data_IF_643461154811
#
_entry.id   IF_643461154811
#
_cell.length_a   1.000
_cell.length_b   1.000
_cell.length_c   1.000
_cell.angle_alpha   90.00
_cell.angle_beta   90.00
_cell.angle_gamma   90.00
#
_symmetry.space_group_name_H-M   'P 1'
#
loop_
_entity.id
_entity.type
_entity.pdbx_description
1 polymer ?
#
# COMPACT_ATOMS: atom_id res chain seq x y z
N UNK A 1 -18.30 -18.55 42.57
CA UNK A 1 -18.50 -16.78 42.43
C UNK A 1 -17.75 -16.77 40.94
N UNK A 2 -18.65 -17.15 39.89
CA UNK A 2 -18.36 -17.33 38.35
C UNK A 2 -18.36 -15.84 37.83
N UNK A 3 -16.27 -15.39 37.77
CA UNK A 3 -16.00 -13.86 37.25
C UNK A 3 -16.67 -13.88 35.77
N UNK A 4 -17.53 -13.18 35.53
CA UNK A 4 -18.14 -12.82 34.02
C UNK A 4 -16.83 -12.69 33.10
N UNK A 5 -16.14 -12.97 31.75
CA UNK A 5 -15.73 -12.56 30.91
C UNK A 5 -16.13 -11.45 30.64
N UNK A 6 -15.91 -10.06 30.71
CA UNK A 6 -16.10 -8.61 30.03
C UNK A 6 -16.13 -9.11 28.71
N UNK A 7 -17.23 -8.67 28.12
CA UNK A 7 -17.54 -8.92 26.31
C UNK A 7 -17.20 -7.29 26.40
N UNK A 8 -15.65 -7.55 25.63
CA UNK A 8 -15.19 -6.73 24.95
C UNK A 8 -15.27 -6.31 23.44
N UNK A 9 -16.01 -4.83 23.05
CA UNK A 9 -17.05 -5.03 21.92
C UNK A 9 -15.58 -5.58 21.02
N UNK A 10 -15.85 -6.26 19.98
CA UNK A 10 -15.15 -6.65 18.59
C UNK A 10 -14.47 -5.55 18.10
N UNK A 11 -13.25 -4.73 17.42
CA UNK A 11 -12.68 -3.58 17.77
C UNK A 11 -13.43 -3.32 15.82
N UNK A 12 -14.25 -4.09 15.18
CA UNK A 12 -14.94 -3.87 14.06
C UNK A 12 -16.22 -3.34 14.05
N UNK A 13 -17.17 -3.33 15.28
CA UNK A 13 -18.44 -3.21 15.09
C UNK A 13 -18.82 -1.74 14.44
N UNK A 14 -18.26 -0.88 13.88
CA UNK A 14 -18.56 0.43 13.45
C UNK A 14 -17.77 1.17 12.88
N UNK A 15 -16.23 0.04 11.68
CA UNK A 15 -15.56 0.61 11.14
C UNK A 15 -15.78 -0.14 9.99
N UNK A 16 -15.81 1.16 8.75
CA UNK A 16 -15.56 0.89 7.32
C UNK A 16 -14.56 -0.24 6.73
N UNK A 17 -15.05 -1.01 5.66
CA UNK A 17 -13.57 -2.17 5.46
C UNK A 17 -12.54 -1.10 4.97
N UNK A 18 -11.52 -1.62 5.18
CA UNK A 18 -10.09 -0.92 5.00
C UNK A 18 -10.08 -1.22 3.62
N UNK A 19 -9.73 -0.02 2.74
CA UNK A 19 -9.49 -0.13 1.21
C UNK A 19 -8.52 -1.02 0.99
N UNK A 20 -8.52 -1.24 -0.28
CA UNK A 20 -7.75 -2.62 -1.14
C UNK A 20 -6.34 -1.87 -2.20
N UNK A 21 -5.55 -1.50 -1.66
CA UNK A 21 -4.61 -1.36 -2.58
C UNK A 21 -3.49 -2.95 -3.64
N UNK A 22 -4.00 -3.37 -4.92
CA UNK A 22 -2.85 -4.13 -5.58
C UNK A 22 -1.60 -4.06 -5.99
N UNK A 23 -0.86 -3.99 -5.76
CA UNK A 23 0.65 -3.84 -6.11
C UNK A 23 1.25 -4.14 -7.07
N UNK A 24 2.53 -3.62 -8.08
CA UNK A 24 3.34 -4.57 -8.61
C UNK A 24 2.45 -4.97 -9.87
N UNK A 25 1.67 -4.11 -10.33
CA UNK A 25 1.05 -4.39 -11.47
C UNK A 25 2.39 -4.04 -12.76
N UNK A 26 1.77 -4.40 -14.05
CA UNK A 26 3.36 -4.10 -15.35
C UNK A 26 2.08 -4.28 -16.45
N UNK A 27 0.63 -4.74 -16.12
CA UNK A 27 -0.13 -5.24 -17.47
C UNK A 27 -1.25 -4.24 -17.49
N UNK A 28 -1.51 -3.28 -18.42
CA UNK A 28 -2.86 -2.32 -18.46
C UNK A 28 -3.96 -3.10 -18.38
N UNK A 29 -4.31 -3.72 -18.74
CA UNK A 29 -5.74 -4.91 -18.83
C UNK A 29 -5.84 -5.93 -17.21
N UNK A 30 -4.59 -6.05 -17.10
CA UNK A 30 -4.85 -6.76 -15.87
C UNK A 30 -5.25 -5.16 -15.05
N UNK A 31 -4.75 -4.07 -14.94
CA UNK A 31 -4.76 -3.20 -13.91
C UNK A 31 -6.02 -2.92 -14.08
N UNK A 32 -6.88 -2.89 -15.39
CA UNK A 32 -8.13 -2.56 -15.35
C UNK A 32 -9.05 -3.76 -14.88
N UNK A 33 -8.85 -4.54 -15.34
CA UNK A 33 -9.66 -5.64 -14.53
C UNK A 33 -9.90 -5.84 -13.32
N UNK A 34 -8.76 -5.48 -12.46
CA UNK A 34 -8.61 -5.61 -10.99
C UNK A 34 -9.20 -3.77 -10.58
N UNK A 35 -8.71 -3.13 -11.49
CA UNK A 35 -10.08 -1.52 -11.34
C UNK A 35 -11.98 -2.10 -11.14
N UNK A 36 -12.14 -2.81 -12.05
CA UNK A 36 -13.18 -3.24 -12.17
C UNK A 36 -13.91 -4.25 -11.51
N UNK A 37 -13.18 -4.86 -10.54
CA UNK A 37 -13.37 -6.19 -9.14
C UNK A 37 -13.79 -4.95 -8.24
N UNK A 38 -12.87 -4.01 -7.92
CA UNK A 38 -13.43 -2.67 -6.94
C UNK A 38 -12.01 -2.79 -5.66
N UNK A 39 -11.10 -2.82 -6.19
CA UNK A 39 -9.58 -2.34 -5.96
C UNK A 39 -9.69 -0.95 -5.59
N UNK A 40 -9.45 -0.16 -4.66
CA UNK A 40 -9.24 1.18 -4.16
C UNK A 40 -8.23 1.53 -4.74
N UNK A 41 -6.78 0.53 -5.00
CA UNK A 41 -5.99 1.27 -5.54
C UNK A 41 -4.95 0.35 -6.86
N UNK A 42 -4.36 0.72 -6.90
CA UNK A 42 -3.32 0.18 -7.72
C UNK A 42 -1.89 0.70 -8.19
N UNK A 43 -1.19 -0.16 -7.30
CA UNK A 43 0.20 0.34 -7.01
C UNK A 43 1.11 -0.07 -8.63
N UNK A 44 2.25 0.49 -8.86
CA UNK A 44 3.13 0.34 -10.17
C UNK A 44 4.78 0.99 -9.58
N UNK A 45 5.66 -0.64 -9.73
CA UNK A 45 6.73 -0.18 -8.91
C UNK A 45 7.88 0.58 -10.33
N UNK A 46 8.22 1.72 -9.72
CA UNK A 46 9.22 2.60 -10.43
C UNK A 46 10.76 2.38 -9.86
N UNK A 47 11.14 1.44 -9.44
CA UNK A 47 12.32 1.29 -8.89
C UNK A 47 12.92 0.17 -9.74
N UNK A 48 14.21 0.25 -10.39
CA UNK A 48 14.80 -0.81 -10.90
C UNK A 48 15.34 -1.45 -10.96
N UNK A 49 15.29 -2.70 -11.39
CA UNK A 49 16.23 -3.74 -10.48
C UNK A 49 15.29 -5.33 -9.58
N UNK A 50 14.44 -4.37 -9.49
CA UNK A 50 12.99 -4.82 -8.91
C UNK A 50 12.35 -6.19 -10.28
N UNK A 51 11.72 -7.31 -9.71
CA UNK A 51 11.44 -8.17 -10.78
C UNK A 51 9.97 -7.28 -11.64
N UNK A 52 9.61 -6.31 -10.38
CA UNK A 52 7.91 -5.61 -11.09
C UNK A 52 8.39 -4.37 -11.66
N UNK A 53 9.50 -3.89 -12.34
CA UNK A 53 9.96 -2.66 -12.69
C UNK A 53 9.10 -2.29 -13.98
N UNK A 54 8.50 -0.68 -13.64
CA UNK A 54 7.83 -0.85 -14.80
C UNK A 54 8.66 0.84 -15.30
N UNK A 55 8.90 1.05 -16.52
CA UNK A 55 9.50 2.31 -16.78
C UNK A 55 8.28 3.29 -16.45
N UNK A 56 8.97 5.12 -17.04
CA UNK A 56 8.34 5.92 -16.96
C UNK A 56 6.89 6.10 -17.82
N UNK A 57 7.95 5.27 -19.53
CA UNK A 57 6.56 5.50 -20.55
C UNK A 57 5.58 4.34 -20.58
N UNK A 58 5.80 3.37 -20.28
CA UNK A 58 5.01 2.01 -19.69
C UNK A 58 3.72 2.07 -18.18
N UNK A 59 4.40 2.96 -17.70
CA UNK A 59 4.05 3.33 -16.43
C UNK A 59 3.05 4.49 -16.66
N UNK A 60 2.85 5.38 -17.58
CA UNK A 60 2.31 6.47 -18.12
C UNK A 60 1.13 6.05 -18.75
N UNK A 61 1.45 5.29 -19.67
CA UNK A 61 0.36 4.71 -20.35
C UNK A 61 -0.18 3.85 -19.38
N UNK A 62 -0.21 2.98 -18.70
CA UNK A 62 -1.07 2.14 -17.98
C UNK A 62 -1.76 2.95 -16.57
N UNK A 63 -1.43 3.84 -16.07
CA UNK A 63 -1.98 5.07 -15.59
C UNK A 63 -3.26 6.21 -16.50
N UNK A 64 -2.29 6.67 -17.39
CA UNK A 64 -3.82 7.50 -18.28
C UNK A 64 -4.49 6.09 -18.82
N UNK A 65 -4.61 5.25 -19.30
CA UNK A 65 -5.84 4.21 -19.09
C UNK A 65 -6.94 3.88 -18.25
N UNK A 66 -5.75 3.90 -16.85
CA UNK A 66 -6.72 4.12 -15.67
C UNK A 66 -7.74 4.81 -14.92
N UNK A 67 -6.93 6.25 -15.28
CA UNK A 67 -7.62 7.41 -15.26
C UNK A 67 -8.81 7.87 -16.28
N UNK A 68 -8.75 7.47 -17.39
CA UNK A 68 -9.98 7.35 -18.18
C UNK A 68 -11.13 6.43 -17.93
N UNK A 69 -10.78 5.18 -17.24
CA UNK A 69 -11.77 4.34 -17.02
C UNK A 69 -11.75 3.94 -15.24
N UNK A 70 -11.58 4.32 -14.63
CA UNK A 70 -11.50 4.41 -13.12
C UNK A 70 -10.72 5.90 -12.50
N UNK A 71 -11.30 7.10 -12.93
CA UNK A 71 -11.19 8.43 -11.96
C UNK A 71 -10.85 8.49 -11.05
N UNK A 72 -11.89 7.56 -10.44
CA UNK A 72 -11.60 7.44 -8.91
C UNK A 72 -10.67 6.49 -8.22
N UNK A 73 -10.10 5.30 -8.95
CA UNK A 73 -8.93 4.94 -8.35
C UNK A 73 -7.54 5.35 -8.15
N UNK A 74 -7.21 5.29 -7.09
CA UNK A 74 -5.67 5.85 -6.31
C UNK A 74 -4.66 4.84 -7.35
N UNK A 75 -3.85 5.78 -8.60
CA UNK A 75 -2.31 5.47 -9.29
C UNK A 75 -1.76 5.51 -8.13
N UNK A 76 -0.81 4.60 -8.04
CA UNK A 76 0.11 4.86 -6.89
C UNK A 76 1.41 4.25 -7.49
N UNK A 77 2.44 5.41 -7.60
CA UNK A 77 3.51 5.40 -8.14
C UNK A 77 4.67 5.02 -6.86
N UNK A 78 5.15 3.50 -7.00
CA UNK A 78 6.24 3.10 -5.96
C UNK A 78 7.60 3.54 -6.40
N UNK A 79 8.46 4.21 -5.39
CA UNK A 79 9.69 5.04 -5.86
C UNK A 79 10.65 4.63 -4.53
N UNK A 80 11.73 4.70 -5.17
CA UNK A 80 13.22 4.50 -3.27
C UNK A 80 14.12 5.37 -3.71
N UNK A 81 14.09 6.49 -2.91
CA UNK A 81 15.29 7.25 -3.12
C UNK A 81 15.50 8.41 -4.38
N UNK A 82 14.27 8.35 -5.15
CA UNK A 82 14.12 8.78 -6.42
C UNK A 82 14.98 10.86 -6.30
N UNK A 83 16.17 10.81 -7.30
CA UNK A 83 15.93 12.17 -7.56
C UNK A 83 14.88 13.37 -7.95
N UNK A 84 15.33 14.15 -7.64
CA UNK A 84 14.04 15.60 -7.56
C UNK A 84 13.31 15.49 -8.97
N UNK A 85 14.59 15.60 -10.31
CA UNK A 85 14.41 15.55 -11.17
C UNK A 85 13.86 14.69 -12.07
N UNK A 86 13.81 13.66 -11.57
CA UNK A 86 13.43 12.48 -11.92
C UNK A 86 11.55 12.18 -11.76
N UNK A 87 11.54 12.42 -10.49
CA UNK A 87 10.40 13.10 -9.63
C UNK A 87 9.33 13.57 -10.27
N UNK A 88 9.71 15.21 -10.37
CA UNK A 88 9.28 16.10 -10.84
C UNK A 88 8.95 15.84 -12.63
N UNK A 89 10.03 15.00 -12.76
CA UNK A 89 9.44 14.72 -14.60
C UNK A 89 8.15 13.69 -14.20
N UNK A 90 8.56 12.80 -13.55
CA UNK A 90 7.07 11.98 -13.10
C UNK A 90 5.74 12.59 -13.06
N UNK A 91 5.82 13.54 -12.77
CA UNK A 91 4.86 14.16 -12.17
C UNK A 91 3.93 15.12 -12.87
N UNK A 92 4.73 15.31 -14.20
CA UNK A 92 4.63 16.03 -15.36
C UNK A 92 3.72 15.42 -16.33
N UNK A 93 2.85 16.39 -16.83
CA UNK A 93 2.02 16.41 -18.09
C UNK A 93 0.97 14.96 -17.81
N UNK A 94 0.89 13.71 -18.74
CA UNK A 94 -0.43 12.85 -18.29
C UNK A 94 0.04 11.62 -18.12
N UNK A 95 -1.00 10.68 -17.36
CA UNK A 95 -0.57 9.55 -16.92
C UNK A 95 0.33 9.71 -15.84
N UNK A 96 -0.43 10.76 -14.49
CA UNK A 96 0.23 11.27 -13.38
C UNK A 96 -0.05 9.99 -12.12
N UNK A 97 0.35 10.06 -11.15
CA UNK A 97 -0.17 9.09 -10.20
C UNK A 97 -0.59 10.20 -9.31
N UNK A 98 -1.73 9.61 -8.61
CA UNK A 98 -2.53 10.44 -7.38
C UNK A 98 -1.87 10.59 -6.58
N UNK A 99 -0.83 9.33 -6.13
CA UNK A 99 0.02 8.99 -4.46
C UNK A 99 1.25 8.23 -5.10
N UNK A 100 2.25 8.80 -4.87
CA UNK A 100 4.16 8.55 -4.60
C UNK A 100 4.09 8.30 -3.50
N UNK A 101 4.71 6.49 -3.43
CA UNK A 101 4.95 5.73 -1.97
C UNK A 101 6.39 5.78 -2.26
N UNK A 102 6.92 6.68 -1.73
CA UNK A 102 8.20 6.29 -0.93
C UNK A 102 8.89 5.34 -0.17
N UNK A 103 9.72 4.37 -0.98
CA UNK A 103 9.58 2.95 -0.43
C UNK A 103 11.25 3.21 -0.10
N UNK A 104 11.71 3.71 -0.10
CA UNK A 104 13.32 3.92 0.21
C UNK A 104 13.62 4.55 1.53
N UNK A 105 14.73 5.03 1.90
CA UNK A 105 15.34 5.77 2.96
C UNK A 105 15.02 7.57 3.18
N UNK A 106 13.62 7.83 2.83
CA UNK A 106 13.14 9.10 2.02
C UNK A 106 13.68 9.91 3.90
N UNK A 107 14.12 10.69 4.15
CA UNK A 107 14.06 11.67 6.03
C UNK A 107 12.57 12.12 5.41
N UNK A 108 12.14 12.47 6.96
CA UNK A 108 11.11 13.31 7.19
C UNK A 108 10.86 14.55 6.43
N UNK A 109 12.08 15.38 6.64
CA UNK A 109 12.63 16.73 5.85
C UNK A 109 12.69 16.56 4.28
N UNK A 110 12.98 15.28 3.72
CA UNK A 110 12.43 15.02 2.36
C UNK A 110 11.24 14.87 1.96
N UNK A 111 10.68 14.13 2.98
CA UNK A 111 8.82 13.75 2.65
C UNK A 111 8.53 14.99 2.83
N UNK A 112 8.94 16.05 3.48
CA UNK A 112 7.65 17.29 3.76
C UNK A 112 8.21 18.54 2.58
N UNK A 113 9.39 18.44 2.14
CA UNK A 113 9.95 19.70 1.03
C UNK A 113 9.15 18.53 -0.25
N UNK A 114 9.21 17.31 -0.59
CA UNK A 114 8.22 17.16 -1.42
C UNK A 114 6.95 17.43 -1.55
N UNK A 115 6.16 16.92 -0.56
CA UNK A 115 4.62 17.65 -0.37
C UNK A 115 4.36 18.79 -0.39
N UNK A 116 5.41 19.70 -0.34
CA UNK A 116 5.71 21.20 -0.47
C UNK A 116 5.16 22.05 -1.87
N UNK A 117 6.74 20.94 -2.56
CA UNK A 117 7.02 20.98 -3.99
C UNK A 117 5.72 20.49 -4.61
N UNK A 118 4.63 19.63 -4.77
CA UNK A 118 4.09 19.03 -5.05
C UNK A 118 2.49 18.54 -4.30
N UNK A 119 1.88 20.20 -4.34
CA UNK A 119 0.60 20.29 -3.46
C UNK A 119 -0.40 19.60 -3.51
N UNK A 120 -0.26 18.64 -5.33
CA UNK A 120 -1.26 18.25 -5.73
C UNK A 120 -1.14 16.49 -5.56
N UNK A 121 -0.30 16.50 -4.90
CA UNK A 121 0.29 14.81 -5.31
C UNK A 121 0.07 14.42 -3.90
N UNK A 122 -0.60 12.70 -3.70
CA UNK A 122 -0.49 12.62 -2.23
C UNK A 122 0.88 12.09 -1.92
N UNK A 123 1.38 11.99 -0.63
CA UNK A 123 3.11 11.17 -0.62
C UNK A 123 2.89 10.08 0.80
N UNK A 124 2.95 8.78 0.14
CA UNK A 124 3.09 7.57 1.51
C UNK A 124 4.33 7.48 1.88
N UNK A 125 4.65 7.22 3.32
CA UNK A 125 6.11 6.56 3.63
C UNK A 125 5.60 5.25 3.47
N UNK A 126 6.77 4.73 3.39
CA UNK A 126 6.46 3.05 3.86
C UNK A 126 7.83 3.05 4.71
N UNK A 127 7.04 2.43 5.95
CA UNK A 127 8.23 1.96 7.07
C UNK A 127 8.17 0.41 7.08
N UNK A 128 9.72 0.00 6.94
CA UNK A 128 10.10 -1.14 6.59
C UNK A 128 10.41 -1.83 8.23
N UNK A 129 9.30 -2.43 8.77
CA UNK A 129 9.84 -2.89 10.18
C UNK A 129 10.54 -4.30 10.23
N UNK A 130 11.57 -3.75 11.12
CA UNK A 130 12.40 -5.43 11.91
C UNK A 130 12.27 -5.62 13.38
N UNK A 131 11.66 -4.68 14.48
CA UNK A 131 11.47 -4.80 15.40
C UNK A 131 10.23 -4.29 15.81
N UNK A 132 9.31 -4.23 16.69
CA UNK A 132 8.30 -3.16 17.11
C UNK A 132 9.10 -2.03 17.65
N UNK A 133 10.11 -1.59 18.17
CA UNK A 133 10.92 -0.48 18.27
C UNK A 133 10.45 0.62 17.29
N UNK A 134 10.96 -0.13 16.28
CA UNK A 134 10.95 1.14 15.16
C UNK A 134 9.42 1.80 14.71
N UNK A 135 8.70 1.19 15.37
CA UNK A 135 6.96 1.88 14.77
C UNK A 135 7.19 3.42 15.79
N UNK A 136 8.06 3.55 17.03
CA UNK A 136 8.32 4.87 17.22
C UNK A 136 8.87 5.54 16.66
N UNK A 137 9.52 5.30 15.01
CA UNK A 137 10.18 6.63 14.35
C UNK A 137 9.13 7.05 13.54
N UNK A 138 7.88 6.64 13.13
CA UNK A 138 6.33 6.85 12.50
C UNK A 138 6.10 8.21 13.30
N UNK A 139 6.46 8.41 14.23
CA UNK A 139 5.82 10.14 15.04
C UNK A 139 6.98 11.26 14.27
N UNK A 140 7.80 11.01 13.62
CA UNK A 140 9.13 11.62 12.57
C UNK A 140 8.28 11.97 11.51
N UNK A 141 7.19 11.12 10.81
CA UNK A 141 6.79 11.09 9.57
C UNK A 141 5.62 11.75 9.41
N UNK A 142 4.78 12.48 10.88
CA UNK A 142 3.67 12.30 10.97
C UNK A 142 2.95 13.50 10.14
N UNK A 143 3.48 14.50 10.42
CA UNK A 143 3.57 15.97 9.80
C UNK A 143 4.53 16.13 8.01
N UNK A 144 4.96 14.78 7.75
CA UNK A 144 5.18 15.49 6.28
C UNK A 144 5.08 14.18 5.52
N UNK A 145 4.01 13.54 5.63
CA UNK A 145 3.46 12.41 4.70
C UNK A 145 1.49 12.95 5.07
N UNK A 146 1.34 12.08 4.07
CA UNK A 146 -0.42 12.33 3.85
C UNK A 146 -1.12 10.04 4.28
N UNK A 147 -0.11 9.59 4.40
CA UNK A 147 -0.39 8.01 4.86
C UNK A 147 1.19 7.63 5.52
N UNK A 148 1.06 6.34 6.31
CA UNK A 148 2.18 5.42 6.42
C UNK A 148 1.71 4.21 5.75
N UNK A 149 2.29 3.43 4.88
CA UNK A 149 2.54 2.25 4.68
C UNK A 149 3.28 0.91 5.33
N UNK A 150 3.08 0.37 6.10
CA UNK A 150 3.66 -0.47 7.29
C UNK A 150 4.13 -1.85 6.76
N UNK A 151 5.06 -2.17 6.36
CA UNK A 151 5.45 -3.31 5.73
C UNK A 151 6.44 -4.57 6.39
N UNK A 152 6.55 -5.96 6.26
CA UNK A 152 7.23 -6.37 7.05
C UNK A 152 8.86 -6.51 6.37
N UNK A 153 10.01 -6.25 6.96
CA UNK A 153 11.35 -5.97 6.48
C UNK A 153 11.72 -7.58 5.80
N UNK A 154 12.78 -7.40 4.49
CA UNK A 154 13.26 -8.57 4.21
C UNK A 154 14.67 -8.29 3.41
N UNK A 155 15.94 -8.80 4.13
CA UNK A 155 17.00 -8.65 3.42
C UNK A 155 17.19 -8.58 2.43
N UNK A 156 16.17 -9.05 0.86
CA UNK A 156 16.59 -9.63 0.03
C UNK A 156 16.00 -8.55 -0.97
N UNK A 157 14.86 -7.71 -0.54
CA UNK A 157 13.82 -7.16 -1.51
C UNK A 157 13.34 -5.74 -0.94
N UNK A 158 12.82 -4.49 -1.63
CA UNK A 158 12.23 -3.91 -1.14
C UNK A 158 10.60 -4.34 -1.22
N UNK A 159 10.04 -5.07 -0.08
CA UNK A 159 8.31 -5.53 -0.18
C UNK A 159 8.62 -7.14 -1.35
N UNK A 160 7.66 -7.44 -1.12
CA UNK A 160 7.02 -8.04 -2.08
C UNK A 160 7.33 -9.78 -1.38
N UNK A 161 7.80 -9.92 -0.63
CA UNK A 161 8.55 -11.25 0.04
C UNK A 161 7.45 -11.77 0.51
N UNK A 162 6.08 -11.49 0.92
CA UNK A 162 5.72 -12.36 1.34
C UNK A 162 5.12 -12.54 2.81
N UNK A 163 6.35 -12.08 3.64
CA UNK A 163 6.92 -12.06 4.74
C UNK A 163 5.22 -11.45 6.06
N UNK A 164 4.77 -11.56 7.16
CA UNK A 164 4.27 -10.91 7.67
C UNK A 164 4.71 -10.15 8.74
N UNK A 165 4.19 -9.88 9.20
CA UNK A 165 4.50 -8.89 10.30
C UNK A 165 3.50 -9.56 11.58
N UNK A 166 4.53 -9.88 12.67
CA UNK A 166 3.80 -9.97 14.15
C UNK A 166 2.69 -8.76 13.84
N UNK A 167 1.30 -9.66 14.10
CA UNK A 167 0.41 -8.62 14.46
C UNK A 167 0.46 -7.44 15.94
N UNK A 168 0.88 -8.65 16.83
CA UNK A 168 0.96 -8.40 18.17
C UNK A 168 1.96 -6.82 17.77
N UNK A 169 2.40 -6.62 17.06
CA UNK A 169 3.79 -5.08 17.38
C UNK A 169 2.75 -3.93 16.79
N UNK A 170 1.71 -4.52 16.23
CA UNK A 170 0.83 -3.34 15.62
C UNK A 170 -0.80 -3.23 16.16
N UNK A 171 -0.93 -4.52 17.07
CA UNK A 171 -2.35 -4.18 18.07
C UNK A 171 -2.37 -3.03 18.89
N UNK A 172 -1.57 -2.49 19.79
CA UNK A 172 -1.85 -1.53 20.29
C UNK A 172 -1.29 0.12 19.59
N UNK A 173 -0.65 -0.46 18.29
CA UNK A 173 0.19 1.22 17.26
C UNK A 173 -1.68 1.66 17.29
N UNK A 174 -1.39 3.09 17.75
CA UNK A 174 -2.07 3.89 17.45
C UNK A 174 -1.68 5.47 16.28
N UNK A 175 -1.84 5.39 15.24
CA UNK A 175 -1.52 5.76 14.20
C UNK A 175 -2.31 7.34 13.81
N UNK A 176 -1.89 8.07 14.24
CA UNK A 176 -3.06 9.54 13.95
C UNK A 176 -3.07 10.02 12.61
N UNK A 177 -2.72 9.17 11.31
CA UNK A 177 -2.50 9.54 10.43
C UNK A 177 -3.18 7.99 10.10
N UNK A 178 -3.52 8.17 8.45
CA UNK A 178 -3.98 7.36 7.79
C UNK A 178 -3.22 6.12 7.18
N UNK A 179 -3.13 4.73 7.74
CA UNK A 179 -2.05 3.88 7.86
C UNK A 179 -2.46 2.44 6.68
N UNK A 180 -1.61 1.85 5.96
CA UNK A 180 -1.88 0.82 5.03
C UNK A 180 -1.07 -0.61 5.83
N UNK A 181 -1.03 -1.91 5.82
CA UNK A 181 -1.02 -2.88 6.00
C UNK A 181 -0.28 -3.45 4.76
N UNK A 182 0.72 -3.81 4.62
CA UNK A 182 1.23 -4.50 3.48
C UNK A 182 2.20 -5.73 3.87
N UNK A 183 2.58 -6.41 3.49
CA UNK A 183 3.55 -8.15 3.55
C UNK A 183 2.36 -9.47 3.92
N UNK A 184 2.33 -9.95 2.74
CA UNK A 184 1.76 -11.27 2.90
C UNK A 184 0.24 -11.43 2.55
N UNK A 185 0.16 -9.98 2.30
CA UNK A 185 -1.39 -10.58 2.41
C UNK A 185 -2.39 -11.23 1.42
N UNK A 186 -3.24 -11.90 1.97
CA UNK A 186 -3.97 -12.61 1.37
C UNK A 186 -5.44 -12.89 1.70
N UNK A 187 -6.18 -13.64 1.06
CA UNK A 187 -7.88 -13.68 1.58
C UNK A 187 -8.15 -14.73 2.78
N UNK A 188 -6.65 -15.82 2.93
CA UNK A 188 -6.92 -16.68 4.32
C UNK A 188 -6.29 -16.11 5.46
N UNK A 189 -5.69 -14.96 5.25
CA UNK A 189 -5.11 -14.24 6.69
C UNK A 189 -6.23 -13.43 7.34
N UNK A 190 -7.07 -12.70 6.32
CA UNK A 190 -8.08 -11.29 6.42
C UNK A 190 -8.70 -11.38 7.35
N UNK A 191 -9.26 -12.71 7.81
CA UNK A 191 -9.95 -12.89 8.83
C UNK A 191 -9.22 -12.80 10.33
N UNK A 192 -8.39 -13.24 10.37
CA UNK A 192 -6.87 -13.53 11.50
C UNK A 192 -6.80 -12.09 11.74
N UNK A 193 -6.50 -11.19 10.69
CA UNK A 193 -5.45 -9.78 10.30
C UNK A 193 -6.81 -9.26 11.01
N UNK A 194 -8.11 -9.05 10.50
CA UNK A 194 -8.67 -7.58 10.91
C UNK A 194 -10.01 -7.94 12.01
N UNK A 195 -9.11 -9.32 12.99
CA UNK A 195 -9.51 -9.41 14.37
C UNK A 195 -8.93 -8.65 14.94
N UNK A 196 -7.02 -8.24 15.07
CA UNK A 196 -6.54 -8.47 15.68
C UNK A 196 -6.22 -6.62 15.51
N UNK A 197 -5.95 -6.09 14.08
CA UNK A 197 -5.33 -5.28 13.96
C UNK A 197 -6.93 -4.16 12.70
N UNK A 198 -6.78 -2.52 12.97
CA UNK A 198 -7.54 -2.45 11.94
C UNK A 198 -6.83 -1.24 11.42
N UNK A 199 -6.37 -1.44 9.99
CA UNK A 199 -5.87 -0.67 9.22
C UNK A 199 -6.57 0.45 8.38
N UNK A 200 -6.35 1.29 8.04
CA UNK A 200 -7.19 2.48 7.05
C UNK A 200 -7.02 1.31 5.43
N UNK A 201 -6.09 0.68 5.13
CA UNK A 201 -6.00 0.09 4.35
C UNK A 201 -5.03 -1.47 4.16
N UNK A 202 -5.08 -2.08 2.87
CA UNK A 202 -4.52 -3.41 2.88
C UNK A 202 -3.29 -3.12 1.52
N UNK A 203 -2.38 -3.47 1.81
CA UNK A 203 -1.67 -3.55 0.39
C UNK A 203 -1.16 -4.82 -0.03
N UNK A 204 -1.78 -5.80 -1.15
CA UNK A 204 -1.08 -6.72 -1.89
C UNK A 204 -0.41 -6.77 -2.66
N UNK A 205 0.70 -7.36 -2.77
CA UNK A 205 1.34 -7.95 -3.94
C UNK A 205 1.35 -9.33 -4.74
N UNK A 206 2.52 -10.02 -3.93
CA UNK A 206 3.33 -11.36 -3.96
C UNK A 206 2.08 -12.82 -4.14
N UNK A 207 1.64 -12.69 -2.79
CA UNK A 207 0.40 -13.53 -2.46
C UNK A 207 -0.60 -13.95 -3.81
N UNK A 208 -0.64 -13.16 -4.13
CA UNK A 208 -1.91 -12.80 -5.82
C UNK A 208 -1.08 -12.96 -6.90
N UNK A 209 0.32 -13.36 -6.93
CA UNK A 209 1.21 -13.59 -8.09
C UNK A 209 0.86 -14.94 -8.59
N UNK A 210 1.01 -15.26 -10.30
CA UNK A 210 1.10 -16.54 -10.49
C UNK A 210 2.39 -16.39 -10.99
N UNK A 211 3.43 -15.13 -10.95
CA UNK A 211 4.55 -14.42 -11.34
C UNK A 211 4.94 -13.39 -11.41
N UNK A 212 6.10 -13.23 -11.31
CA UNK A 212 6.14 -11.32 -10.33
C UNK A 212 5.55 -10.25 -11.94
N UNK A 213 4.72 -9.56 -11.13
CA UNK A 213 4.18 -9.00 -12.02
C UNK A 213 2.71 -8.91 -12.23
N UNK A 214 2.25 -10.24 -12.40
CA UNK A 214 1.60 -10.77 -13.19
C UNK A 214 0.22 -11.94 -12.05
N UNK A 215 -0.77 -10.86 -11.76
CA UNK A 215 -1.42 -11.08 -10.74
C UNK A 215 -2.55 -12.45 -11.17
N UNK A 216 -3.10 -13.28 -10.31
CA UNK A 216 -3.72 -14.50 -10.65
C UNK A 216 -5.57 -13.90 -10.05
N UNK A 217 -6.00 -13.30 -11.22
CA UNK A 217 -7.25 -12.61 -10.83
C UNK A 217 -8.60 -13.15 -9.31
N UNK A 218 -8.15 -14.45 -9.85
CA UNK A 218 -9.20 -15.50 -9.04
C UNK A 218 -8.79 -15.49 -7.02
N UNK A 219 -7.36 -15.40 -7.50
CA UNK A 219 -6.95 -14.75 -5.53
C UNK A 219 -7.33 -13.26 -5.65
N UNK A 220 -6.98 -12.49 -6.72
CA UNK A 220 -7.64 -10.76 -6.72
C UNK A 220 -8.96 -10.54 -5.83
N UNK A 221 -9.75 -11.82 -6.95
CA UNK A 221 -11.48 -11.78 -6.33
C UNK A 221 -11.58 -12.24 -4.91
N UNK A 222 -10.93 -13.19 -4.56
CA UNK A 222 -11.31 -13.78 -3.29
C UNK A 222 -10.77 -13.14 -2.10
N UNK A 223 -9.48 -12.32 -1.81
CA UNK A 223 -9.00 -10.85 -1.24
C UNK A 223 -10.21 -10.38 -1.53
N UNK A 224 -10.77 -9.36 -2.25
CA UNK A 224 -11.22 -8.14 -2.22
C UNK A 224 -12.56 -8.86 -1.38
N UNK A 225 -13.31 -10.04 -1.77
CA UNK A 225 -14.95 -10.30 -1.30
C UNK A 225 -14.10 -10.62 0.41
N UNK A 226 -12.91 -11.27 0.54
CA UNK A 226 -13.05 -11.62 2.43
C UNK A 226 -12.28 -10.18 3.12
N UNK A 227 -12.25 -8.85 2.75
CA UNK A 227 -12.36 -7.26 2.93
C UNK A 227 -13.41 -7.17 3.01
N UNK A 228 -14.04 -7.36 1.92
CA UNK A 228 -15.52 -6.91 2.19
C UNK A 228 -16.61 -7.82 2.25
N UNK A 229 -16.83 -8.69 2.53
CA UNK A 229 -17.94 -9.43 2.69
C UNK A 229 -19.60 -8.97 2.43
N UNK A 230 -20.03 -9.13 1.49
CA UNK A 230 -21.58 -8.90 0.91
C UNK A 230 -22.37 -9.11 2.38
#
# INVERSE_FOLDING_TARGET
MILGRSNQPTLRENRPAPAVKICGLTDPDQALAIAAMGADAIGVIGVAGTPRYVDERERRALFQHLELAAPELERVWVVADLPDHELSRGLADHGTPTVVQLHGEESPQRCLQLKKDHPQTRFWKAMRLRTPEQLKRVEAYLDSVDALLVDAWSPDQLGGTGHRLPLEWLSEARLPIPWWLAGGISSEWIPELLSQVSPDGLDASSRLEVRPGWKDLNKVASLLKAVSPD
#
